data_IF_568959414263
#
_entry.id   IF_568959414263
#
_cell.length_a   1.000
_cell.length_b   1.000
_cell.length_c   1.000
_cell.angle_alpha   90.00
_cell.angle_beta   90.00
_cell.angle_gamma   90.00
#
_symmetry.space_group_name_H-M   'P 1'
#
loop_
_entity.id
_entity.type
_entity.pdbx_description
1 polymer ?
#
# COMPACT_ATOMS: atom_id res chain seq x y z
N UNK A 1 -13.06 19.80 4.26
CA UNK A 1 -11.96 20.40 4.38
C UNK A 1 -11.76 21.06 2.35
N UNK A 2 -11.18 22.11 2.36
CA UNK A 2 -11.32 22.23 1.30
C UNK A 2 -10.19 21.79 0.34
N UNK A 3 -9.85 20.99 -1.05
CA UNK A 3 -9.21 20.40 -1.56
C UNK A 3 -8.29 21.98 -2.48
N UNK A 4 -6.97 21.38 -2.61
CA UNK A 4 -6.84 22.22 -3.15
C UNK A 4 -5.77 21.74 -4.29
N UNK A 5 -6.15 21.77 -5.43
CA UNK A 5 -5.31 21.35 -6.91
C UNK A 5 -4.07 21.80 -7.35
N UNK A 6 -3.09 21.27 -7.64
CA UNK A 6 -1.72 22.43 -8.53
C UNK A 6 -1.76 22.81 -9.63
N UNK A 7 -1.26 23.45 -10.16
CA UNK A 7 -1.10 24.04 -11.67
C UNK A 7 -0.85 23.00 -12.71
N UNK A 8 -0.68 21.62 -12.60
CA UNK A 8 -0.63 20.32 -13.23
C UNK A 8 -1.61 19.43 -13.24
N UNK A 9 -2.44 19.51 -12.45
CA UNK A 9 -3.75 18.83 -12.17
C UNK A 9 -4.70 19.84 -12.85
N UNK A 10 -5.93 19.08 -13.26
CA UNK A 10 -6.88 19.62 -14.37
C UNK A 10 -8.01 19.03 -13.84
N UNK A 11 -8.68 19.95 -12.53
CA UNK A 11 -10.16 19.68 -11.96
C UNK A 11 -11.38 19.97 -12.99
N UNK A 12 -12.40 18.33 -12.61
CA UNK A 12 -13.55 18.35 -13.72
C UNK A 12 -14.60 18.60 -12.50
N UNK A 13 -15.08 19.71 -12.08
CA UNK A 13 -16.47 19.70 -11.21
C UNK A 13 -17.42 19.16 -11.78
N UNK A 14 -18.05 18.05 -11.03
CA UNK A 14 -19.08 17.39 -11.54
C UNK A 14 -20.36 17.13 -10.45
N UNK A 15 -20.36 18.98 -9.87
CA UNK A 15 -21.53 18.73 -8.72
C UNK A 15 -22.84 18.94 -9.38
N UNK A 16 -23.08 19.08 -10.69
CA UNK A 16 -24.19 19.59 -11.21
C UNK A 16 -25.01 18.23 -11.95
N UNK A 17 -23.92 17.00 -12.18
CA UNK A 17 -24.35 15.80 -12.72
C UNK A 17 -25.40 14.88 -11.41
N UNK A 18 -26.17 14.05 -11.80
CA UNK A 18 -26.86 12.99 -10.98
C UNK A 18 -26.06 12.22 -11.09
N UNK A 19 -25.68 11.32 -10.05
CA UNK A 19 -24.70 10.49 -9.73
C UNK A 19 -24.34 9.10 -10.50
N UNK A 20 -24.96 8.72 -11.58
CA UNK A 20 -25.19 7.71 -12.58
C UNK A 20 -24.37 8.57 -13.50
N UNK A 21 -24.70 9.36 -13.78
CA UNK A 21 -23.78 10.56 -14.93
C UNK A 21 -22.46 10.72 -14.41
N UNK A 22 -21.96 11.31 -13.30
CA UNK A 22 -21.18 11.02 -12.99
C UNK A 22 -19.78 9.93 -12.89
N UNK A 23 -20.54 8.47 -12.71
CA UNK A 23 -19.98 7.37 -12.25
C UNK A 23 -19.70 7.02 -13.71
N UNK A 24 -20.19 6.97 -15.04
CA UNK A 24 -20.56 6.92 -16.37
C UNK A 24 -18.91 7.45 -16.59
N UNK A 25 -19.35 9.35 -16.20
CA UNK A 25 -18.17 10.18 -16.92
C UNK A 25 -16.95 10.08 -16.00
N UNK A 26 -16.72 9.18 -14.52
CA UNK A 26 -15.70 8.71 -14.24
C UNK A 26 -14.71 7.04 -14.71
N UNK A 27 -15.57 6.20 -15.57
CA UNK A 27 -15.31 5.05 -16.33
C UNK A 27 -15.19 5.15 -17.52
N UNK A 28 -15.47 6.38 -18.16
CA UNK A 28 -15.02 6.93 -19.12
C UNK A 28 -13.75 7.67 -19.44
N UNK A 29 -13.58 8.79 -18.25
CA UNK A 29 -12.28 8.73 -18.23
C UNK A 29 -11.24 7.60 -17.43
N UNK A 30 -11.49 7.01 -17.40
CA UNK A 30 -10.37 5.60 -16.67
C UNK A 30 -10.26 4.80 -18.18
N UNK A 31 -11.16 5.07 -19.08
CA UNK A 31 -11.54 3.86 -20.57
C UNK A 31 -9.68 4.71 -20.98
N UNK A 32 -9.41 3.11 -22.14
CA UNK A 32 -8.80 3.85 -23.59
C UNK A 32 -9.38 4.82 -24.38
N UNK A 33 -10.51 4.98 -24.63
CA UNK A 33 -10.68 5.86 -25.24
C UNK A 33 -10.98 7.42 -24.92
N UNK A 34 -10.79 7.87 -23.80
CA UNK A 34 -10.43 8.73 -23.06
C UNK A 34 -8.29 8.90 -23.45
N UNK A 35 -8.29 8.22 -22.83
CA UNK A 35 -6.73 8.30 -23.29
C UNK A 35 -6.15 8.60 -24.24
N UNK A 36 -6.55 7.73 -25.59
CA UNK A 36 -6.10 7.93 -27.18
C UNK A 36 -6.94 9.40 -27.41
N UNK A 37 -7.66 9.76 -27.31
CA UNK A 37 -8.22 11.40 -27.54
C UNK A 37 -7.76 12.22 -26.33
N UNK A 38 -6.85 11.69 -25.40
CA UNK A 38 -5.83 13.13 -25.10
C UNK A 38 -4.53 12.85 -25.26
N UNK A 39 -4.39 11.97 -25.56
CA UNK A 39 -2.58 11.44 -25.72
C UNK A 39 -2.45 12.31 -27.53
N UNK A 40 -3.80 11.79 -28.05
CA UNK A 40 -3.93 12.74 -29.43
C UNK A 40 -4.58 14.44 -29.33
N UNK A 41 -4.62 14.59 -28.39
CA UNK A 41 -4.60 15.92 -28.38
C UNK A 41 -3.28 16.55 -27.50
N UNK A 42 -2.79 15.94 -27.22
CA UNK A 42 -1.40 16.56 -26.35
C UNK A 42 -0.47 17.25 -27.12
N UNK A 43 0.25 18.10 -26.92
CA UNK A 43 1.75 18.71 -27.53
C UNK A 43 2.53 17.57 -27.97
N UNK A 44 3.06 17.90 -28.94
CA UNK A 44 4.62 16.76 -28.97
C UNK A 44 5.85 17.41 -28.35
N UNK A 45 5.51 17.95 -27.64
CA UNK A 45 7.10 18.68 -26.99
C UNK A 45 7.67 17.56 -25.78
N UNK A 46 8.58 17.57 -25.17
CA UNK A 46 9.49 16.95 -24.51
C UNK A 46 8.57 16.56 -23.50
N UNK A 47 7.93 17.79 -22.28
CA UNK A 47 6.76 17.54 -21.72
C UNK A 47 5.15 17.60 -22.40
N UNK A 48 4.69 16.33 -22.85
CA UNK A 48 2.98 16.64 -23.22
C UNK A 48 2.10 17.22 -22.25
N UNK A 49 1.35 18.28 -22.61
CA UNK A 49 0.08 19.08 -21.63
C UNK A 49 -0.38 18.86 -22.35
N UNK A 50 -1.99 18.84 -21.18
CA UNK A 50 -3.04 19.14 -21.55
C UNK A 50 -3.79 20.17 -21.21
N UNK A 51 -4.21 20.98 -21.67
CA UNK A 51 -5.05 22.11 -21.27
C UNK A 51 -6.31 21.72 -21.19
N UNK A 52 -6.96 23.00 -20.81
CA UNK A 52 -8.72 22.97 -20.44
C UNK A 52 -9.38 23.16 -21.73
N UNK A 53 -8.67 23.40 -22.51
CA UNK A 53 -9.65 23.64 -23.58
C UNK A 53 -9.67 22.22 -24.58
N UNK A 54 -8.47 21.48 -24.28
CA UNK A 54 -8.82 19.86 -25.25
C UNK A 54 -9.48 19.33 -24.25
N UNK A 55 -9.86 19.35 -23.29
CA UNK A 55 -10.35 18.54 -22.09
C UNK A 55 -12.09 18.55 -22.62
N UNK A 56 -12.41 19.78 -22.57
CA UNK A 56 -13.67 20.19 -23.09
C UNK A 56 -14.15 19.98 -24.32
N UNK A 57 -13.07 19.24 -25.33
CA UNK A 57 -13.32 19.19 -26.85
C UNK A 57 -13.17 17.09 -27.04
N UNK A 58 -13.60 17.11 -26.02
CA UNK A 58 -13.35 15.43 -25.66
C UNK A 58 -14.56 14.90 -25.88
N UNK A 59 -14.97 14.01 -27.00
CA UNK A 59 -15.98 13.38 -27.23
C UNK A 59 -16.44 12.81 -26.28
N UNK A 60 -17.57 12.25 -25.63
CA UNK A 60 -18.23 11.49 -24.49
C UNK A 60 -19.51 11.02 -25.29
N UNK A 61 -19.49 9.50 -24.77
CA UNK A 61 -20.70 8.65 -25.57
C UNK A 61 -22.18 9.12 -24.38
N UNK A 62 -22.97 9.58 -24.42
CA UNK A 62 -24.16 9.95 -24.34
C UNK A 62 -24.98 8.85 -24.13
N UNK A 63 -24.67 7.90 -23.27
CA UNK A 63 -25.76 6.82 -22.22
C UNK A 63 -26.99 6.57 -22.33
N UNK A 64 -27.93 5.79 -22.32
CA UNK A 64 -28.99 5.76 -21.92
C UNK A 64 -28.91 5.50 -20.79
N UNK A 65 -30.19 5.87 -20.07
CA UNK A 65 -30.96 5.45 -18.69
C UNK A 65 -30.39 4.15 -18.38
N UNK A 66 -30.92 2.85 -19.09
CA UNK A 66 -30.97 1.90 -18.39
C UNK A 66 -29.40 1.40 -18.33
N UNK A 67 -28.57 1.56 -19.44
CA UNK A 67 -26.96 1.60 -19.09
C UNK A 67 -26.55 2.07 -17.85
N UNK A 68 -26.86 3.37 -17.77
CA UNK A 68 -26.41 4.13 -16.52
C UNK A 68 -27.22 3.56 -15.11
N UNK A 69 -28.16 3.09 -14.83
CA UNK A 69 -28.69 2.72 -13.72
C UNK A 69 -27.80 1.12 -13.70
N UNK A 70 -27.63 0.20 -14.21
CA UNK A 70 -26.48 -1.14 -14.35
C UNK A 70 -25.37 -0.98 -13.91
N UNK A 71 -24.54 0.07 -14.48
CA UNK A 71 -23.62 0.30 -14.25
C UNK A 71 -23.45 0.87 -12.82
N UNK A 72 -24.14 2.09 -12.50
CA UNK A 72 -24.39 2.52 -11.00
C UNK A 72 -24.30 1.65 -9.88
N UNK A 73 -25.20 0.19 -10.32
CA UNK A 73 -25.51 -0.91 -9.39
C UNK A 73 -23.79 -1.27 -9.02
N UNK A 74 -23.00 -1.73 -10.01
CA UNK A 74 -21.91 -2.30 -10.01
C UNK A 74 -21.41 -1.13 -9.42
N UNK A 75 -20.78 -0.02 -9.56
CA UNK A 75 -20.12 0.56 -8.82
C UNK A 75 -20.79 0.97 -7.50
N UNK A 76 -22.21 0.89 -6.77
CA UNK A 76 -22.09 0.62 -5.92
C UNK A 76 -21.89 -0.40 -4.65
N UNK A 77 -21.90 -1.56 -5.55
CA UNK A 77 -21.61 -2.81 -4.92
C UNK A 77 -20.02 -2.58 -5.11
N UNK A 78 -19.12 -1.92 -5.44
CA UNK A 78 -17.66 -1.98 -5.50
C UNK A 78 -17.18 -1.36 -4.17
N UNK A 79 -17.87 -0.13 -3.99
CA UNK A 79 -17.92 0.93 -2.84
C UNK A 79 -18.09 0.41 -1.73
N UNK A 80 -19.25 -0.55 -1.73
CA UNK A 80 -19.51 -0.77 0.16
C UNK A 80 -18.44 -2.38 0.01
N UNK A 81 -18.13 -3.11 -1.08
CA UNK A 81 -16.85 -3.85 -0.40
C UNK A 81 -15.89 -3.02 -0.03
N UNK A 82 -14.96 -2.35 -0.84
CA UNK A 82 -13.95 -1.44 -0.42
C UNK A 82 -14.46 -0.89 1.03
N UNK A 83 -15.64 -0.35 1.11
CA UNK A 83 -15.85 0.35 2.41
C UNK A 83 -15.88 -1.01 3.49
N UNK A 84 -15.85 -1.95 3.08
CA UNK A 84 -16.54 -3.32 4.24
C UNK A 84 -15.04 -3.83 4.72
N UNK A 85 -14.20 -3.71 3.41
CA UNK A 85 -12.52 -3.82 3.34
C UNK A 85 -12.05 -3.31 4.31
N UNK A 86 -11.74 -1.73 4.41
CA UNK A 86 -11.61 -0.40 5.10
C UNK A 86 -11.84 -0.72 6.89
N UNK A 87 -13.33 -1.19 7.00
CA UNK A 87 -14.17 -1.68 8.29
C UNK A 87 -13.26 -2.58 8.68
N UNK A 88 -12.86 -3.93 8.32
CA UNK A 88 -12.17 -5.25 8.57
C UNK A 88 -10.47 -5.32 8.78
N UNK A 89 -9.90 -4.02 8.21
CA UNK A 89 -8.49 -3.05 8.14
C UNK A 89 -8.50 -2.96 9.49
N UNK A 90 -9.55 -1.66 9.71
CA UNK A 90 -9.63 -1.01 10.65
C UNK A 90 -9.91 -1.88 12.28
N UNK A 91 -10.56 -2.51 12.10
CA UNK A 91 -10.66 -3.65 12.76
C UNK A 91 -9.66 -4.57 13.35
N UNK A 92 -8.99 -5.12 12.55
CA UNK A 92 -7.43 -5.84 13.12
C UNK A 92 -6.85 -4.83 14.01
N UNK A 93 -6.17 -3.37 13.13
CA UNK A 93 -5.40 -2.64 14.03
C UNK A 93 -6.26 -2.10 15.22
N UNK A 94 -7.39 -1.90 15.60
CA UNK A 94 -8.14 -2.29 17.28
C UNK A 94 -8.36 -3.39 17.46
N UNK A 95 -8.04 -4.61 17.54
CA UNK A 95 -7.66 -5.92 18.25
C UNK A 95 -6.29 -5.70 18.39
N UNK A 96 -5.41 -5.07 17.96
CA UNK A 96 -3.98 -5.51 18.22
C UNK A 96 -3.82 -4.12 19.14
N UNK A 97 -4.20 -2.74 19.21
CA UNK A 97 -4.50 -1.78 20.09
C UNK A 97 -5.01 -2.10 21.54
N UNK A 98 -6.23 -2.78 21.47
CA UNK A 98 -6.58 -3.13 22.57
C UNK A 98 -6.18 -4.34 23.19
N UNK A 99 -5.08 -4.99 22.71
CA UNK A 99 -4.26 -6.37 23.42
C UNK A 99 -3.34 -5.72 23.63
N UNK A 100 -2.72 -4.57 23.33
CA UNK A 100 -1.15 -4.15 23.96
C UNK A 100 -1.43 -3.12 24.81
N UNK A 101 -2.88 -2.95 25.26
CA UNK A 101 -3.32 -2.14 26.31
C UNK A 101 -2.16 -0.74 26.29
N UNK A 102 -2.20 -0.18 25.16
CA UNK A 102 -1.01 0.95 25.04
C UNK A 102 -2.38 2.27 25.18
N UNK A 103 -1.96 2.63 26.62
CA UNK A 103 -2.67 4.37 26.87
C UNK A 103 -1.43 4.92 26.57
N UNK A 104 -1.65 5.38 25.10
CA UNK A 104 -0.06 6.72 24.61
C UNK A 104 -0.44 8.21 25.63
N UNK A 105 -1.79 7.89 26.43
CA UNK A 105 -1.84 9.11 27.18
C UNK A 105 -1.20 8.48 28.55
N UNK A 106 0.01 9.86 28.84
CA UNK A 106 0.79 9.76 30.05
C UNK A 106 2.68 9.24 29.53
N UNK A 107 2.38 8.55 28.23
CA UNK A 107 3.99 8.82 28.02
C UNK A 107 4.37 9.86 27.66
N UNK A 108 5.38 10.60 28.21
CA UNK A 108 6.01 11.71 28.28
C UNK A 108 6.64 12.58 27.01
N UNK A 109 6.05 13.37 27.20
CA UNK A 109 6.29 14.10 25.94
C UNK A 109 7.33 15.54 26.03
N UNK A 110 8.61 14.98 27.08
CA UNK A 110 9.69 15.62 27.85
C UNK A 110 10.10 15.25 27.07
N UNK A 111 11.09 17.10 26.15
CA UNK A 111 11.84 17.34 25.10
C UNK A 111 13.43 16.69 25.45
N UNK A 112 13.95 16.91 26.63
CA UNK A 112 14.92 16.52 27.05
C UNK A 112 15.42 15.15 28.19
N UNK A 113 16.34 14.58 28.63
CA UNK A 113 16.44 13.54 29.58
C UNK A 113 18.17 13.52 29.51
N UNK A 114 18.64 13.05 30.43
CA UNK A 114 19.78 12.77 31.31
C UNK A 114 20.34 11.82 31.50
N UNK A 115 21.39 11.34 30.80
CA UNK A 115 21.83 9.05 30.69
C UNK A 115 23.24 9.24 31.03
N UNK A 116 23.82 8.56 31.85
CA UNK A 116 25.09 8.03 31.69
C UNK A 116 25.56 7.63 30.92
N UNK A 117 27.06 8.07 30.36
CA UNK A 117 27.59 7.37 29.50
C UNK A 117 28.13 5.79 29.57
N UNK A 118 28.07 5.65 30.84
CA UNK A 118 27.87 3.86 30.86
C UNK A 118 26.67 3.46 30.62
N UNK A 119 25.91 3.82 30.51
CA UNK A 119 24.09 3.69 30.39
C UNK A 119 23.94 3.71 29.22
N UNK A 120 24.56 4.44 28.65
CA UNK A 120 24.12 5.31 26.92
C UNK A 120 24.64 4.73 25.90
N UNK A 121 25.91 5.29 25.69
CA UNK A 121 26.83 5.43 24.52
C UNK A 121 27.95 4.14 24.68
N UNK A 122 27.93 3.82 25.97
CA UNK A 122 29.03 2.69 26.15
C UNK A 122 28.09 1.41 25.65
N UNK A 123 26.97 1.56 25.96
CA UNK A 123 25.96 0.09 25.38
C UNK A 123 25.33 0.23 23.92
N UNK A 124 25.03 1.41 23.24
CA UNK A 124 24.30 1.75 22.26
C UNK A 124 25.23 1.85 21.52
N UNK A 125 26.30 2.48 21.38
CA UNK A 125 27.47 3.26 20.85
C UNK A 125 26.92 4.94 19.99
N UNK A 126 25.55 4.87 20.43
CA UNK A 126 24.62 6.37 20.02
C UNK A 126 25.35 7.51 20.62
N UNK A 127 25.02 8.53 20.61
CA UNK A 127 24.92 9.81 20.64
C UNK A 127 23.93 11.25 20.25
N UNK A 128 23.46 10.37 19.33
CA UNK A 128 22.18 11.21 19.10
C UNK A 128 20.92 11.19 19.53
N UNK A 129 20.22 12.52 20.35
CA UNK A 129 19.61 12.60 21.30
C UNK A 129 18.30 12.02 20.99
N UNK A 130 17.40 12.12 19.67
CA UNK A 130 16.41 11.41 19.28
C UNK A 130 16.54 10.34 19.80
N UNK A 131 17.50 9.03 20.00
CA UNK A 131 17.45 7.71 20.21
C UNK A 131 17.47 7.41 21.81
N UNK A 132 17.39 8.30 22.30
CA UNK A 132 17.44 8.18 24.05
C UNK A 132 16.22 9.24 24.60
N UNK A 133 15.09 9.97 23.78
CA UNK A 133 13.77 10.21 24.15
C UNK A 133 13.27 9.46 24.66
N UNK A 134 12.59 9.52 26.23
CA UNK A 134 11.80 9.45 27.34
C UNK A 134 10.84 8.34 27.03
N UNK A 135 9.89 8.71 25.59
CA UNK A 135 8.72 8.25 25.27
C UNK A 135 9.32 7.09 24.57
N UNK A 136 10.65 6.47 24.14
CA UNK A 136 11.04 5.50 23.61
C UNK A 136 10.82 4.20 25.08
N UNK A 137 11.13 4.85 26.01
CA UNK A 137 11.15 3.97 27.62
C UNK A 137 9.95 3.12 27.13
N UNK A 138 8.73 4.24 27.82
CA UNK A 138 7.37 4.13 27.84
C UNK A 138 6.69 3.16 26.83
N UNK A 139 6.85 3.05 25.43
CA UNK A 139 7.29 2.01 24.86
C UNK A 139 7.37 0.29 24.84
N UNK A 140 8.81 0.39 25.52
CA UNK A 140 9.01 -0.74 25.62
C UNK A 140 8.63 -1.54 26.86
N UNK A 141 8.44 -0.31 27.93
CA UNK A 141 7.77 -0.85 28.80
C UNK A 141 6.41 -1.77 28.94
N UNK A 142 5.51 -0.64 27.92
CA UNK A 142 4.14 -1.45 27.72
C UNK A 142 4.49 -2.72 27.46
N UNK A 143 5.70 -3.13 25.85
CA UNK A 143 5.53 -4.32 26.04
C UNK A 143 6.22 -5.30 26.79
N UNK A 144 6.88 -5.27 27.60
CA UNK A 144 7.31 -6.19 28.82
C UNK A 144 6.38 -6.70 29.04
N UNK A 145 5.15 -6.91 29.44
CA UNK A 145 4.16 -7.27 29.53
C UNK A 145 3.89 -8.31 28.73
N UNK A 146 4.38 -8.76 27.92
CA UNK A 146 4.46 -9.53 26.75
C UNK A 146 5.36 -10.40 27.06
N UNK A 147 5.40 -11.72 26.14
CA UNK A 147 6.24 -12.46 25.81
C UNK A 147 6.81 -11.68 24.37
N UNK A 148 7.91 -11.70 24.38
CA UNK A 148 8.13 -10.60 23.33
C UNK A 148 9.36 -11.36 22.28
N UNK A 149 9.63 -11.51 20.96
CA UNK A 149 10.77 -12.28 20.04
C UNK A 149 11.15 -10.92 19.01
N UNK A 150 12.22 -11.47 17.91
CA UNK A 150 13.07 -10.57 17.67
C UNK A 150 12.34 -11.02 15.92
N UNK A 151 12.54 -9.72 14.84
CA UNK A 151 12.12 -10.25 13.86
C UNK A 151 12.97 -11.47 12.70
N UNK A 152 14.58 -11.12 13.48
CA UNK A 152 15.47 -12.64 12.70
C UNK A 152 14.88 -13.85 13.55
N UNK A 153 14.38 -13.91 14.31
CA UNK A 153 13.92 -15.14 14.88
C UNK A 153 12.96 -16.14 14.10
N UNK A 154 11.84 -15.07 14.03
CA UNK A 154 10.64 -15.73 13.52
C UNK A 154 10.45 -15.18 11.81
N UNK A 155 11.47 -14.80 11.32
CA UNK A 155 11.18 -14.14 9.71
C UNK A 155 12.57 -14.68 9.61
N UNK A 156 12.81 -14.82 7.87
CA UNK A 156 13.91 -14.48 6.79
C UNK A 156 13.61 -13.11 6.55
N UNK A 157 15.08 -12.28 6.32
CA UNK A 157 15.29 -10.84 6.81
C UNK A 157 16.21 -10.96 4.93
N UNK A 158 15.06 -10.69 4.20
CA UNK A 158 15.77 -11.03 2.36
C UNK A 158 15.69 -9.14 1.84
N UNK A 159 16.55 -8.87 1.26
CA UNK A 159 16.76 -8.19 0.52
C UNK A 159 17.64 -8.31 -0.85
N UNK A 160 16.86 -7.83 -1.92
CA UNK A 160 17.28 -7.34 -3.52
C UNK A 160 18.26 -6.17 -3.69
N UNK A 161 19.23 -6.33 -4.63
CA UNK A 161 19.78 -5.38 -5.04
C UNK A 161 19.74 -5.50 -6.71
N UNK A 162 20.57 -4.72 -7.02
CA UNK A 162 19.85 -3.99 -8.21
C UNK A 162 19.48 -2.95 -9.08
N UNK A 163 19.57 -2.04 -9.48
CA UNK A 163 19.35 -0.70 -10.32
C UNK A 163 18.96 -0.54 -11.56
N UNK A 164 19.66 -2.08 -12.77
CA UNK A 164 19.21 -1.72 -13.84
C UNK A 164 18.00 -2.39 -14.81
N UNK A 165 17.21 -1.06 -14.22
CA UNK A 165 15.80 -1.63 -14.84
C UNK A 165 15.50 -1.63 -16.54
N UNK A 166 14.87 -2.60 -17.23
CA UNK A 166 14.74 -3.08 -18.25
C UNK A 166 13.70 -2.24 -18.86
N UNK A 167 14.06 -1.57 -19.84
CA UNK A 167 13.09 -0.62 -20.98
C UNK A 167 12.62 -1.65 -21.68
N UNK A 168 11.42 -1.46 -22.05
CA UNK A 168 10.40 -2.23 -22.94
C UNK A 168 9.79 -3.27 -22.58
N UNK A 169 10.01 -3.91 -21.72
CA UNK A 169 9.65 -5.21 -21.20
C UNK A 169 8.87 -5.18 -19.80
N UNK A 170 8.46 -6.58 -19.27
CA UNK A 170 7.03 -6.25 -18.48
C UNK A 170 7.38 -7.31 -17.52
N UNK A 171 8.42 -8.49 -17.86
CA UNK A 171 8.55 -9.58 -17.37
C UNK A 171 8.57 -9.74 -15.78
N UNK A 172 9.15 -8.88 -14.94
CA UNK A 172 9.31 -9.19 -13.34
C UNK A 172 8.88 -7.91 -12.86
N UNK A 173 7.82 -7.32 -12.43
CA UNK A 173 7.71 -6.62 -11.36
C UNK A 173 8.51 -5.63 -10.55
N UNK A 174 9.20 -4.48 -10.66
CA UNK A 174 9.68 -3.92 -9.25
C UNK A 174 9.01 -3.50 -8.41
N UNK A 175 8.68 -3.63 -7.37
CA UNK A 175 8.31 -2.98 -6.21
C UNK A 175 8.86 -2.15 -5.64
N UNK A 176 8.37 -0.98 -5.10
CA UNK A 176 9.22 0.56 -4.92
C UNK A 176 8.61 0.91 -3.52
N UNK A 177 9.25 2.06 -3.24
CA UNK A 177 8.62 2.58 -1.47
C UNK A 177 7.02 2.91 -1.86
N UNK A 178 6.93 3.55 -3.38
CA UNK A 178 5.15 3.80 -3.44
C UNK A 178 4.31 3.37 -3.55
N UNK A 179 4.79 1.79 -3.95
CA UNK A 179 3.65 0.94 -4.04
C UNK A 179 3.29 0.35 -3.01
N UNK A 180 3.89 0.91 -1.37
CA UNK A 180 3.72 0.21 -0.19
C UNK A 180 2.55 1.12 0.01
N UNK A 181 1.31 0.81 0.65
CA UNK A 181 0.16 1.28 1.53
C UNK A 181 0.06 0.81 2.77
N UNK A 182 -1.06 1.43 3.69
CA UNK A 182 -1.56 0.87 4.56
C UNK A 182 -2.43 -0.13 4.75
N UNK A 183 -2.48 -0.81 3.66
CA UNK A 183 -3.89 -1.65 3.45
C UNK A 183 -3.33 -3.04 1.83
N UNK A 184 -2.00 -3.17 2.06
CA UNK A 184 -1.33 -3.84 1.50
C UNK A 184 -0.13 -3.43 -0.17
N UNK A 185 0.49 -4.64 -0.70
CA UNK A 185 1.33 -3.78 -1.64
C UNK A 185 0.44 -3.56 -2.98
N UNK A 186 0.46 -2.73 -3.93
CA UNK A 186 -0.22 -1.80 -4.88
C UNK A 186 0.55 -2.05 -6.29
N UNK A 187 -0.07 -3.56 -6.64
CA UNK A 187 0.98 -4.08 -7.80
C UNK A 187 0.00 -3.25 -9.22
N UNK A 188 -0.36 -2.34 -9.45
CA UNK A 188 -0.93 -1.98 -9.63
C UNK A 188 0.09 -0.33 -10.03
N UNK A 189 0.18 -0.20 -11.30
CA UNK A 189 1.25 0.76 -11.67
C UNK A 189 2.31 1.05 -11.50
N UNK A 190 2.65 -0.19 -11.62
CA UNK A 190 4.49 -1.07 -11.67
C UNK A 190 5.08 -0.63 -12.89
N UNK A 191 5.79 0.49 -12.57
CA UNK A 191 6.21 0.90 -13.80
C UNK A 191 8.48 0.80 -14.24
N UNK A 192 8.55 -0.13 -13.52
CA UNK A 192 9.73 -0.39 -13.39
C UNK A 192 9.70 -1.75 -13.74
N UNK A 193 10.63 -2.74 -14.25
CA UNK A 193 10.90 -4.28 -14.71
C UNK A 193 12.16 -4.38 -14.74
N UNK A 194 12.56 -5.79 -14.68
CA UNK A 194 13.83 -6.40 -14.59
C UNK A 194 13.25 -7.74 -15.57
N UNK A 195 13.98 -8.38 -16.65
CA UNK A 195 14.24 -9.41 -16.96
C UNK A 195 14.42 -10.16 -16.03
N UNK A 196 13.87 -11.23 -16.62
CA UNK A 196 14.45 -13.05 -15.97
C UNK A 196 15.51 -13.07 -15.75
N UNK A 197 16.57 -12.54 -16.93
CA UNK A 197 17.71 -12.95 -16.86
C UNK A 197 18.88 -11.97 -15.99
N UNK A 198 18.16 -10.56 -15.52
CA UNK A 198 18.53 -9.42 -14.85
C UNK A 198 18.18 -10.26 -13.23
N UNK A 199 16.87 -10.64 -12.81
CA UNK A 199 16.84 -11.36 -11.61
C UNK A 199 17.61 -12.81 -11.13
N UNK A 200 18.40 -13.32 -11.91
CA UNK A 200 19.12 -14.54 -12.39
C UNK A 200 20.35 -13.88 -11.67
N UNK A 201 20.82 -13.10 -12.22
CA UNK A 201 22.45 -12.51 -12.85
C UNK A 201 22.51 -11.79 -11.03
N UNK A 202 21.40 -11.16 -10.61
CA UNK A 202 21.41 -10.95 -9.34
C UNK A 202 20.71 -10.81 -8.07
N UNK A 203 20.84 -12.51 -8.47
CA UNK A 203 20.15 -13.73 -7.47
C UNK A 203 18.93 -13.20 -6.56
N UNK A 204 17.71 -12.37 -7.47
CA UNK A 204 16.59 -11.93 -6.95
C UNK A 204 15.53 -12.50 -6.16
N UNK A 205 15.51 -12.49 -4.70
CA UNK A 205 14.37 -12.86 -4.29
C UNK A 205 12.92 -12.56 -4.59
N UNK A 206 11.87 -13.31 -5.53
CA UNK A 206 10.71 -12.96 -5.79
C UNK A 206 10.19 -12.97 -4.47
N UNK A 207 9.20 -12.10 -4.64
CA UNK A 207 8.32 -11.51 -3.66
C UNK A 207 6.92 -12.51 -3.27
N UNK A 208 6.35 -13.11 -2.32
CA UNK A 208 5.57 -14.39 -2.23
C UNK A 208 4.05 -13.57 -1.47
N UNK A 209 3.18 -14.19 -1.48
CA UNK A 209 1.93 -13.94 -0.70
C UNK A 209 2.51 -14.31 0.98
N UNK A 210 2.01 -13.41 1.44
CA UNK A 210 2.47 -13.01 3.12
C UNK A 210 3.80 -12.65 3.31
N UNK A 211 4.22 -11.95 2.33
CA UNK A 211 5.90 -11.54 2.43
C UNK A 211 5.52 -10.32 3.47
N UNK A 212 5.77 -9.82 4.24
CA UNK A 212 5.94 -8.12 4.75
C UNK A 212 6.86 -7.67 4.44
N UNK A 213 6.62 -6.98 3.26
CA UNK A 213 7.24 -5.69 2.60
C UNK A 213 7.68 -4.66 3.66
N UNK A 214 8.94 -3.90 3.79
CA UNK A 214 9.45 -2.54 4.65
C UNK A 214 10.08 -1.83 3.58
N UNK A 215 10.09 -0.57 4.30
CA UNK A 215 10.87 0.56 3.50
C UNK A 215 11.71 0.79 4.68
N UNK A 216 13.18 0.45 4.32
CA UNK A 216 14.15 0.59 5.20
C UNK A 216 15.03 1.64 4.93
N UNK A 217 14.51 2.55 3.78
CA UNK A 217 15.23 3.98 3.40
C UNK A 217 14.49 5.15 2.79
N UNK A 218 14.60 6.08 3.04
CA UNK A 218 14.14 7.43 2.29
C UNK A 218 13.20 8.59 3.13
N UNK A 219 13.58 9.41 3.01
CA UNK A 219 12.54 10.51 3.99
C UNK A 219 11.00 10.57 3.17
N UNK A 220 10.28 10.72 4.27
CA UNK A 220 8.88 10.27 3.93
C UNK A 220 7.99 8.72 3.53
N UNK A 221 9.22 7.90 3.51
CA UNK A 221 9.18 6.44 2.93
C UNK A 221 9.62 5.14 3.88
N UNK A 222 10.61 5.69 4.62
CA UNK A 222 10.95 4.72 6.01
C UNK A 222 10.18 4.60 6.78
N UNK A 223 9.92 3.37 7.00
CA UNK A 223 9.00 2.64 8.03
C UNK A 223 7.48 2.41 7.54
N UNK A 224 7.50 2.74 6.21
CA UNK A 224 6.17 2.01 5.27
C UNK A 224 6.33 0.41 5.40
N UNK A 225 4.82 0.17 5.89
CA UNK A 225 4.85 -1.68 5.96
C UNK A 225 3.74 -1.62 5.15
N UNK A 226 3.90 -2.58 4.30
CA UNK A 226 2.72 -3.81 3.36
C UNK A 226 2.89 -4.94 3.51
N UNK A 227 1.59 -5.92 3.64
CA UNK A 227 1.68 -7.30 3.65
C UNK A 227 1.25 -7.83 1.99
N UNK A 228 2.27 -8.18 1.03
CA UNK A 228 2.50 -8.74 -0.19
C UNK A 228 1.00 -9.81 -0.18
N UNK A 229 0.08 -9.43 -0.88
CA UNK A 229 -1.03 -10.25 -1.57
C UNK A 229 -1.24 -10.00 -3.05
N UNK A 230 -1.29 -11.70 -3.73
CA UNK A 230 -1.41 -10.90 -5.16
C UNK A 230 -1.90 -12.44 -5.44
N UNK A 231 -3.01 -12.68 -6.71
CA UNK A 231 -3.28 -13.74 -7.22
C UNK A 231 -2.86 -14.20 -8.33
N UNK A 232 -2.49 -12.96 -9.35
CA UNK A 232 -2.09 -13.44 -10.52
C UNK A 232 -1.06 -14.02 -10.66
N UNK A 233 -0.31 -14.01 -11.57
CA UNK A 233 0.68 -15.04 -12.24
C UNK A 233 2.13 -14.10 -12.43
N UNK A 234 2.04 -12.86 -12.72
CA UNK A 234 2.96 -11.89 -12.87
C UNK A 234 4.36 -12.19 -11.66
N UNK A 235 5.64 -11.95 -11.85
CA UNK A 235 6.01 -12.60 -10.63
C UNK A 235 7.08 -10.74 -10.17
N UNK A 236 7.00 -10.75 -9.02
CA UNK A 236 7.82 -9.37 -8.65
C UNK A 236 9.06 -9.35 -7.41
N UNK A 237 10.18 -8.70 -7.55
CA UNK A 237 10.84 -8.41 -6.72
C UNK A 237 10.82 -7.07 -6.43
N UNK A 238 11.35 -6.69 -5.11
CA UNK A 238 11.62 -5.50 -4.63
C UNK A 238 13.00 -4.75 -5.13
N UNK A 239 13.12 -3.37 -5.10
CA UNK A 239 14.15 -2.48 -5.16
C UNK A 239 14.99 -2.83 -3.64
N UNK A 240 16.16 -2.00 -4.28
CA UNK A 240 17.49 -2.18 -2.83
C UNK A 240 17.08 -1.59 -1.40
N UNK A 241 15.70 -0.26 -1.72
CA UNK A 241 15.42 0.21 -0.81
C UNK A 241 14.63 -0.51 0.44
N UNK A 242 14.19 -1.82 0.03
CA UNK A 242 12.69 -2.48 0.84
C UNK A 242 13.34 -3.29 1.15
N UNK A 243 13.15 -4.42 2.24
CA UNK A 243 13.23 -5.59 3.09
C UNK A 243 11.79 -6.43 2.88
N UNK A 244 11.99 -7.94 2.81
CA UNK A 244 11.21 -8.63 2.80
C UNK A 244 11.52 -9.99 3.72
N UNK A 245 10.14 -9.62 4.66
CA UNK A 245 10.72 -10.60 5.92
C UNK A 245 9.12 -11.20 5.59
N UNK A 246 9.93 -12.75 5.64
CA UNK A 246 9.27 -13.84 5.20
C UNK A 246 9.56 -15.12 6.37
N UNK A 247 7.69 -15.39 6.76
CA UNK A 247 7.90 -16.18 7.87
C UNK A 247 8.55 -17.57 7.73
N UNK A 248 9.25 -17.62 8.89
CA UNK A 248 9.64 -19.27 8.59
C UNK A 248 9.28 -20.34 9.37
N UNK A 249 9.30 -21.47 9.13
CA UNK A 249 8.08 -22.34 8.98
C UNK A 249 7.78 -22.92 10.45
N UNK A 250 8.37 -22.03 11.46
CA UNK A 250 7.92 -22.81 13.09
C UNK A 250 7.84 -21.06 13.94
N UNK A 251 7.48 -20.38 12.98
CA UNK A 251 6.99 -18.65 13.41
C UNK A 251 6.00 -18.68 14.54
N UNK A 252 5.69 -17.94 15.82
CA UNK A 252 5.34 -17.55 16.90
C UNK A 252 4.22 -16.68 16.60
N UNK A 253 5.00 -15.82 15.11
CA UNK A 253 3.78 -14.00 15.24
C UNK A 253 3.52 -14.39 13.54
N UNK A 254 2.57 -14.80 13.59
CA UNK A 254 1.81 -14.38 12.32
C UNK A 254 2.05 -13.32 11.14
N UNK A 255 2.86 -13.49 9.92
CA UNK A 255 2.98 -11.94 8.91
C UNK A 255 1.86 -10.58 8.81
N UNK A 256 0.31 -10.95 9.59
CA UNK A 256 -0.34 -10.13 9.32
C UNK A 256 -0.53 -9.29 10.93
N UNK A 257 0.16 -10.49 11.69
CA UNK A 257 -0.16 -9.35 12.77
C UNK A 257 1.96 -8.78 12.87
N UNK A 258 2.93 -8.83 12.29
CA UNK A 258 3.76 -8.38 11.97
C UNK A 258 3.55 -7.12 11.45
N UNK A 259 2.61 -7.06 10.48
CA UNK A 259 2.83 -5.86 9.40
C UNK A 259 1.75 -5.21 10.17
N UNK A 260 0.56 -5.72 10.98
CA UNK A 260 -0.63 -4.63 12.30
C UNK A 260 0.42 -3.85 12.70
N UNK A 261 1.23 -4.82 13.63
CA UNK A 261 2.11 -3.98 14.79
C UNK A 261 3.08 -3.26 14.36
N UNK A 262 3.80 -3.31 13.28
CA UNK A 262 4.86 -2.41 12.35
C UNK A 262 4.12 -1.06 11.94
N UNK A 263 3.19 -1.29 11.46
CA UNK A 263 1.85 0.14 11.17
C UNK A 263 1.53 0.60 12.01
N UNK A 264 1.43 0.06 13.35
CA UNK A 264 1.12 1.04 14.30
C UNK A 264 1.23 1.62 15.08
N UNK A 265 1.23 2.57 16.28
CA UNK A 265 1.82 3.72 16.38
C UNK A 265 3.57 3.36 17.10
N UNK A 266 3.18 2.38 18.13
CA UNK A 266 4.16 1.71 18.81
C UNK A 266 5.39 1.67 17.81
N UNK A 267 4.88 0.41 16.96
CA UNK A 267 5.95 0.06 16.53
C UNK A 267 6.07 1.12 15.40
N UNK A 268 5.45 2.29 15.01
CA UNK A 268 6.89 3.30 14.21
C UNK A 268 7.64 4.00 14.99
N UNK A 269 7.16 4.19 16.32
CA UNK A 269 8.27 4.64 16.94
C UNK A 269 8.98 4.33 17.77
N UNK A 270 9.25 2.92 17.70
CA UNK A 270 10.14 2.20 17.88
C UNK A 270 10.84 1.73 16.75
N UNK A 271 10.68 2.02 15.29
CA UNK A 271 10.96 1.80 13.95
C UNK A 271 11.88 3.25 14.62
N UNK A 272 11.64 4.48 14.71
CA UNK A 272 12.10 5.99 14.18
C UNK A 272 12.94 6.06 15.18
N UNK A 273 12.91 5.58 16.52
CA UNK A 273 14.06 5.34 17.62
C UNK A 273 15.12 4.96 16.70
N UNK A 274 15.60 3.75 16.12
CA UNK A 274 16.53 3.47 15.68
C UNK A 274 17.15 4.32 13.83
N UNK A 275 16.47 5.12 13.78
CA UNK A 275 16.54 5.77 12.58
C UNK A 275 17.93 6.65 12.44
N UNK A 276 18.75 6.31 11.49
CA UNK A 276 20.23 7.09 10.97
C UNK A 276 20.15 7.99 9.71
N UNK A 277 21.10 9.34 10.63
CA UNK A 277 21.33 9.93 8.70
C UNK A 277 20.29 11.90 9.21
N UNK A 278 21.25 12.03 8.33
CA UNK A 278 20.60 13.88 7.87
C UNK A 278 20.25 14.17 7.27
N UNK A 279 20.70 13.91 5.88
CA UNK A 279 20.42 15.63 4.92
C UNK A 279 19.89 14.76 3.61
N UNK A 280 18.88 14.66 4.05
CA UNK A 280 17.14 14.04 2.77
C UNK A 280 17.76 11.71 2.68
N UNK A 281 18.91 11.60 3.36
CA UNK A 281 18.64 10.18 3.54
C UNK A 281 19.03 9.67 4.46
N UNK A 282 17.90 9.10 5.21
CA UNK A 282 17.77 8.55 6.66
C UNK A 282 17.53 7.24 6.27
N UNK A 283 18.28 5.93 7.14
CA UNK A 283 18.06 4.79 7.08
C UNK A 283 17.69 3.99 7.98
N UNK A 284 17.10 3.04 8.00
CA UNK A 284 17.35 2.11 9.40
C UNK A 284 18.07 0.69 8.18
N UNK A 285 18.94 0.22 9.84
CA UNK A 285 19.89 -1.01 9.05
C UNK A 285 18.99 -2.15 9.91
N UNK A 286 19.58 -3.47 9.20
CA UNK A 286 18.69 -4.88 9.35
C UNK A 286 19.38 -5.07 10.89
N UNK A 287 20.38 -4.91 11.15
CA UNK A 287 20.56 -4.98 12.56
C UNK A 287 19.94 -4.37 13.91
N UNK A 288 19.73 -2.95 13.84
CA UNK A 288 18.58 -2.03 14.44
C UNK A 288 17.26 -2.37 14.49
N UNK A 289 16.49 -2.76 12.81
CA UNK A 289 15.30 -3.65 13.03
C UNK A 289 14.93 -4.99 14.17
N UNK A 290 16.09 -5.64 13.90
CA UNK A 290 16.25 -6.97 14.79
C UNK A 290 16.10 -6.61 16.00
N UNK A 291 16.42 -5.39 16.58
CA UNK A 291 16.44 -5.25 18.07
C UNK A 291 15.03 -4.56 18.94
N UNK A 292 13.98 -4.39 17.60
CA UNK A 292 12.71 -3.82 18.15
C UNK A 292 11.94 -5.36 18.74
N UNK A 293 11.63 -5.01 19.92
CA UNK A 293 10.76 -6.16 20.05
C UNK A 293 9.51 -6.30 19.50
N UNK A 294 9.00 -7.51 19.44
CA UNK A 294 7.73 -7.97 18.80
C UNK A 294 7.01 -9.04 19.74
N UNK A 295 5.58 -8.32 20.11
CA UNK A 295 4.92 -8.88 21.21
C UNK A 295 4.15 -10.47 20.41
N UNK A 296 4.22 -11.32 21.01
CA UNK A 296 3.95 -12.69 21.23
C UNK A 296 2.44 -12.76 21.13
N UNK A 297 1.89 -12.20 20.44
CA UNK A 297 -0.16 -12.82 20.98
C UNK A 297 -0.43 -13.84 21.07
N UNK A 298 -1.36 -14.01 22.04
CA UNK A 298 -2.13 -15.47 22.03
C UNK A 298 -2.83 -15.96 20.45
N UNK A 299 -2.79 -17.13 20.58
CA UNK A 299 -3.03 -17.89 18.83
C UNK A 299 -4.77 -17.62 18.21
N UNK A 300 -5.32 -17.40 19.17
CA UNK A 300 -6.86 -17.01 18.67
C UNK A 300 -6.94 -15.40 18.63
N UNK A 301 -5.97 -14.27 19.56
CA UNK A 301 -6.37 -13.28 18.83
C UNK A 301 -5.56 -13.08 17.17
N UNK A 302 -4.00 -13.56 17.18
CA UNK A 302 -3.11 -13.65 15.97
C UNK A 302 -4.07 -14.31 14.87
N UNK A 303 -4.88 -15.21 15.05
CA UNK A 303 -5.86 -15.68 13.69
C UNK A 303 -7.02 -14.37 13.91
N UNK A 304 -7.50 -14.03 14.49
CA UNK A 304 -8.64 -13.10 14.22
C UNK A 304 -8.35 -11.81 13.54
N UNK A 305 -6.96 -11.18 14.19
CA UNK A 305 -6.03 -10.18 13.34
C UNK A 305 -6.13 -11.24 11.68
N UNK A 306 -5.22 -11.82 11.59
CA UNK A 306 -5.22 -12.51 10.24
C UNK A 306 -6.71 -12.60 9.24
N UNK A 307 -7.17 -13.03 9.68
CA UNK A 307 -8.15 -13.48 9.47
C UNK A 307 -9.23 -12.47 8.53
N UNK A 308 -9.07 -11.04 9.37
CA UNK A 308 -9.75 -9.65 9.08
C UNK A 308 -9.38 -8.90 8.23
N UNK A 309 -7.53 -9.18 8.10
CA UNK A 309 -6.72 -8.34 7.20
C UNK A 309 -6.91 -9.67 5.94
N UNK A 310 -7.34 -10.22 5.96
CA UNK A 310 -7.49 -11.60 4.92
C UNK A 310 -8.65 -11.18 4.11
N UNK A 311 -9.90 -11.34 4.59
CA UNK A 311 -11.00 -10.71 4.05
C UNK A 311 -10.84 -9.34 3.77
N UNK A 312 -10.19 -8.58 4.15
CA UNK A 312 -10.27 -7.09 4.01
C UNK A 312 -9.08 -6.97 2.12
N UNK A 313 -8.46 -7.60 2.26
CA UNK A 313 -7.76 -8.06 0.90
C UNK A 313 -8.79 -8.58 -0.08
N UNK A 314 -8.94 -9.90 -0.24
CA UNK A 314 -10.45 -10.63 -0.60
C UNK A 314 -11.64 -9.36 -1.09
N UNK A 315 -12.34 -8.46 -0.12
CA UNK A 315 -12.77 -7.63 -0.64
C UNK A 315 -12.44 -6.89 -1.81
N UNK A 316 -11.59 -6.06 -1.35
CA UNK A 316 -10.59 -5.51 -2.70
C UNK A 316 -10.31 -5.91 -3.69
N UNK A 317 -10.22 -7.37 -3.95
CA UNK A 317 -9.64 -7.72 -5.05
C UNK A 317 -11.12 -7.50 -5.54
N UNK A 318 -12.03 -8.19 -5.04
CA UNK A 318 -13.39 -8.70 -5.50
C UNK A 318 -13.74 -6.92 -6.24
N UNK A 319 -13.49 -6.11 -5.68
CA UNK A 319 -14.00 -4.40 -6.07
C UNK A 319 -13.55 -4.15 -7.44
N UNK A 320 -11.93 -4.28 -7.02
CA UNK A 320 -10.85 -4.05 -8.13
C UNK A 320 -11.58 -4.76 -9.71
N UNK A 321 -12.25 -6.19 -9.47
CA UNK A 321 -12.73 -6.84 -10.59
C UNK A 321 -13.86 -5.90 -10.91
N UNK A 322 -14.80 -5.74 -10.27
CA UNK A 322 -15.85 -5.46 -10.45
C UNK A 322 -15.55 -3.61 -11.23
N UNK A 323 -14.65 -3.30 -10.66
CA UNK A 323 -14.64 -1.58 -11.41
C UNK A 323 -13.81 -1.83 -12.87
N UNK A 324 -12.77 -3.14 -13.14
CA UNK A 324 -12.32 -3.45 -14.32
C UNK A 324 -14.04 -4.09 -14.85
N UNK A 325 -14.41 -4.84 -14.36
CA UNK A 325 -15.77 -4.81 -15.51
C UNK A 325 -16.68 -3.69 -15.96
N UNK A 326 -16.96 -2.72 -15.31
CA UNK A 326 -17.42 -1.40 -14.89
C UNK A 326 -17.15 -0.82 -16.47
N UNK A 327 -15.90 -0.64 -16.23
CA UNK A 327 -14.43 -0.05 -17.32
C UNK A 327 -14.47 -0.32 -18.93
N UNK A 328 -14.84 -1.85 -18.80
CA UNK A 328 -14.82 -2.67 -19.96
C UNK A 328 -16.20 -2.89 -20.49
N UNK A 329 -17.06 -2.64 -19.48
CA UNK A 329 -18.75 -2.01 -20.09
C UNK A 329 -18.70 -1.16 -20.91
N UNK A 330 -17.57 -0.15 -20.35
CA UNK A 330 -18.30 1.48 -20.70
C UNK A 330 -17.15 1.53 -22.36
N UNK A 331 -16.33 0.44 -21.94
CA UNK A 331 -15.62 0.50 -23.61
C UNK A 331 -16.42 -0.06 -24.79
N UNK A 332 -16.82 -1.32 -24.31
CA UNK A 332 -17.96 -2.44 -25.00
C UNK A 332 -18.92 -1.36 -25.93
N UNK A 333 -20.08 -0.56 -24.74
CA UNK A 333 -20.62 0.16 -25.42
C UNK A 333 -20.13 1.11 -26.41
N UNK A 334 -18.84 1.35 -25.97
CA UNK A 334 -18.67 2.80 -27.46
C UNK A 334 -18.37 1.47 -28.80
N UNK A 335 -17.80 0.78 -28.02
CA UNK A 335 -17.84 0.09 -29.77
C UNK A 335 -18.59 -1.17 -30.36
N UNK A 336 -19.34 -1.76 -29.90
CA UNK A 336 -20.21 -2.66 -29.69
C UNK A 336 -21.74 -2.26 -29.37
N UNK A 337 -22.33 -1.04 -28.73
CA UNK A 337 -23.19 -0.68 -28.34
C UNK A 337 -23.68 -1.13 -27.10
N UNK A 338 -24.64 -0.84 -26.32
CA UNK A 338 -24.88 -0.40 -24.82
C UNK A 338 -25.65 -2.13 -24.53
N UNK A 339 -26.48 -2.69 -25.84
CA UNK A 339 -27.22 -4.11 -25.59
C UNK A 339 -25.78 -5.07 -24.97
N UNK A 340 -24.98 -5.28 -26.28
CA UNK A 340 -23.93 -5.67 -26.05
C UNK A 340 -22.73 -6.03 -24.91
N UNK A 341 -22.44 -4.73 -23.94
CA UNK A 341 -22.36 -4.67 -23.33
C UNK A 341 -23.05 -4.88 -21.72
N UNK A 342 -24.79 -4.87 -21.85
CA UNK A 342 -25.26 -4.67 -20.72
C UNK A 342 -25.58 -6.81 -20.62
N UNK A 343 -25.63 -7.01 -21.94
CA UNK A 343 -25.41 -8.88 -22.32
C UNK A 343 -24.28 -9.23 -21.25
N UNK A 344 -23.04 -8.71 -21.71
CA UNK A 344 -21.75 -8.86 -20.94
C UNK A 344 -21.38 -8.83 -19.77
N UNK A 345 -22.09 -7.63 -19.27
CA UNK A 345 -22.29 -7.16 -17.86
C UNK A 345 -22.92 -8.46 -17.01
N UNK A 346 -23.95 -8.85 -17.41
CA UNK A 346 -24.67 -9.57 -16.71
C UNK A 346 -24.49 -11.49 -16.60
N UNK A 347 -23.49 -11.60 -17.70
CA UNK A 347 -23.18 -13.18 -17.45
C UNK A 347 -21.81 -12.68 -16.56
N UNK A 348 -21.53 -11.79 -15.71
CA UNK A 348 -20.61 -11.34 -15.02
C UNK A 348 -20.61 -11.36 -13.69
N UNK A 349 -21.99 -10.62 -13.80
CA UNK A 349 -22.36 -10.67 -12.48
C UNK A 349 -23.43 -11.60 -11.51
N UNK A 350 -22.87 -13.45 -12.26
CA UNK A 350 -24.34 -14.20 -11.56
C UNK A 350 -25.30 -14.05 -11.76
N UNK A 351 -26.29 -12.94 -12.45
CA UNK A 351 -27.43 -12.46 -12.14
C UNK A 351 -28.31 -13.51 -13.61
#
# INVERSE_FOLDING_TARGET
QPIYVTRDLIFINASALSRKDYIVLYLFFSSSFAYKQMVRSSSMTAQPHLTITLIRDLLVCNYSNSFKDKVEKYFTTLEKLNHQAQILYSEAKQILIKELKVCTEGITSDSYTTKYLSTSFKVSGRLDAEYYQPKYDGYLSALEQFETTKIPNEFDVLKNSGTNYAEGVSDVGVIKTKQLTNSGVNTDGIESYFTHETCIENKSTLVVNNDVVFASMGVGSLGKVSLFSYDGDKPFVTDSTLRIYRAKKHTHVLPEVLCIFLQSAIGQELIYRYVVGSTGIINIYDDDIAKIPIPILDGEIQKDIAEKVQNSFALRRQSKQLLEYAKQAVEMAIEQGEDAALVWLKERSGE
#
